data_IF_157130938804
#
_entry.id   IF_157130938804
#
_cell.length_a   1.000
_cell.length_b   1.000
_cell.length_c   1.000
_cell.angle_alpha   90.00
_cell.angle_beta   90.00
_cell.angle_gamma   90.00
#
_symmetry.space_group_name_H-M   'P 1'
#
loop_
_entity.id
_entity.type
_entity.pdbx_description
1 polymer ?
#
# COMPACT_ATOMS: atom_id res chain seq x y z
N UNK A 1 -10.31 10.79 2.60
CA UNK A 1 -9.58 11.87 1.37
C UNK A 1 -10.27 12.71 0.37
N UNK A 2 -10.17 11.51 -0.27
CA UNK A 2 -11.29 12.00 -1.82
C UNK A 2 -12.55 12.39 -1.39
N UNK A 3 -13.59 11.36 -0.44
CA UNK A 3 -15.02 12.10 -0.14
C UNK A 3 -14.85 13.44 -0.05
N UNK A 4 -13.99 13.55 1.26
CA UNK A 4 -13.80 14.85 1.87
C UNK A 4 -13.44 16.14 1.53
N UNK A 5 -13.24 15.43 -0.26
CA UNK A 5 -12.85 17.16 -1.27
C UNK A 5 -13.37 16.84 -2.17
N UNK A 6 -14.90 15.96 -2.51
CA UNK A 6 -15.61 16.13 -3.29
C UNK A 6 -14.95 15.69 -4.75
N UNK A 7 -13.92 14.81 -4.49
CA UNK A 7 -13.72 14.36 -5.87
C UNK A 7 -14.19 12.58 -6.22
N UNK A 8 -15.11 12.95 -7.12
CA UNK A 8 -15.72 12.01 -7.74
C UNK A 8 -15.43 11.03 -8.55
N UNK A 9 -14.93 11.65 -9.70
CA UNK A 9 -14.04 11.00 -10.66
C UNK A 9 -12.77 10.77 -10.60
N UNK A 10 -13.08 8.89 -11.14
CA UNK A 10 -11.90 8.14 -10.97
C UNK A 10 -10.60 8.42 -11.67
N UNK A 11 -10.82 9.14 -12.78
CA UNK A 11 -9.17 9.74 -13.38
C UNK A 11 -8.76 10.48 -12.52
N UNK A 12 -9.34 11.61 -12.30
CA UNK A 12 -8.62 12.22 -10.90
C UNK A 12 -8.51 11.87 -9.54
N UNK A 13 -9.24 10.62 -9.33
CA UNK A 13 -8.34 9.99 -8.27
C UNK A 13 -6.96 9.55 -8.45
N UNK A 14 -7.10 8.69 -9.66
CA UNK A 14 -5.71 8.28 -10.06
C UNK A 14 -4.61 9.49 -10.05
N UNK A 15 -4.91 10.50 -11.33
CA UNK A 15 -4.28 11.58 -11.38
C UNK A 15 -3.55 12.31 -9.94
N UNK A 16 -4.41 12.41 -9.03
CA UNK A 16 -4.29 12.92 -7.86
C UNK A 16 -3.35 11.93 -7.10
N UNK A 17 -3.24 10.64 -6.70
CA UNK A 17 -2.26 9.59 -6.14
C UNK A 17 -1.04 9.55 -7.26
N UNK A 18 -1.17 9.40 -8.31
CA UNK A 18 0.14 9.66 -9.36
C UNK A 18 0.81 10.79 -8.94
N UNK A 19 0.48 11.58 -8.39
CA UNK A 19 1.64 12.97 -7.69
C UNK A 19 2.20 12.44 -5.96
N UNK A 20 1.47 11.73 -5.56
CA UNK A 20 1.92 11.25 -4.41
C UNK A 20 2.78 10.13 -4.25
N UNK A 21 2.94 9.67 -5.79
CA UNK A 21 4.13 7.92 -5.64
C UNK A 21 5.48 8.69 -5.76
N UNK A 22 6.32 8.27 -4.65
CA UNK A 22 7.62 8.06 -4.66
C UNK A 22 8.93 6.88 -4.60
N UNK A 23 8.08 6.19 -4.58
CA UNK A 23 8.58 4.63 -5.06
C UNK A 23 8.60 4.48 -6.65
N UNK A 24 9.88 4.12 -6.72
CA UNK A 24 10.64 4.32 -8.37
C UNK A 24 10.00 3.01 -9.00
N UNK A 25 9.14 2.10 -8.46
CA UNK A 25 8.84 0.64 -9.19
C UNK A 25 7.26 1.09 -9.74
N UNK A 26 6.39 1.81 -8.67
CA UNK A 26 5.26 2.44 -8.73
C UNK A 26 5.07 3.68 -9.70
N UNK A 27 5.94 4.26 -9.68
CA UNK A 27 6.45 5.46 -10.44
C UNK A 27 6.36 5.19 -11.83
N UNK A 28 7.22 4.26 -12.11
CA UNK A 28 7.26 3.50 -13.72
C UNK A 28 6.00 3.31 -13.96
N UNK A 29 5.12 1.93 -13.19
CA UNK A 29 3.81 1.71 -13.19
C UNK A 29 2.92 2.59 -13.87
N UNK A 30 2.78 3.73 -13.03
CA UNK A 30 2.08 5.21 -12.99
C UNK A 30 2.37 5.83 -14.13
N UNK A 31 3.50 6.22 -14.73
CA UNK A 31 4.46 6.64 -15.89
C UNK A 31 3.93 5.60 -17.17
N UNK A 32 4.10 5.08 -17.02
CA UNK A 32 3.97 4.35 -18.15
C UNK A 32 2.49 3.48 -18.75
N UNK A 33 1.63 3.95 -17.45
CA UNK A 33 0.11 2.66 -17.30
C UNK A 33 -1.07 3.89 -17.17
N UNK A 34 -0.19 5.34 -17.27
CA UNK A 34 -2.09 5.96 -16.35
C UNK A 34 -3.04 6.09 -17.71
N UNK A 35 -2.39 6.25 -19.41
CA UNK A 35 -3.31 7.02 -19.75
C UNK A 35 -4.60 5.30 -20.50
N UNK A 36 -3.66 3.92 -20.20
CA UNK A 36 -4.74 3.00 -20.22
C UNK A 36 -5.69 2.53 -19.16
N UNK A 37 -5.37 3.53 -18.19
CA UNK A 37 -6.92 3.87 -17.26
C UNK A 37 -7.78 5.03 -17.34
N UNK A 38 -7.30 5.31 -18.97
CA UNK A 38 -8.85 6.46 -19.30
C UNK A 38 -10.22 5.21 -19.15
N UNK A 39 -11.03 5.99 -18.91
CA UNK A 39 -12.25 5.13 -18.46
C UNK A 39 -12.39 3.52 -17.64
N UNK A 40 -11.79 3.57 -16.91
CA UNK A 40 -11.26 2.39 -15.79
C UNK A 40 -11.50 2.98 -14.61
N UNK A 41 -11.89 2.07 -13.59
CA UNK A 41 -12.17 2.24 -11.99
C UNK A 41 -11.33 2.82 -11.29
N UNK A 42 -11.06 3.56 -10.18
CA UNK A 42 -9.79 3.92 -9.15
C UNK A 42 -9.50 2.85 -8.57
N UNK A 43 -10.47 1.76 -8.81
CA UNK A 43 -10.31 0.34 -7.95
C UNK A 43 -9.43 -0.58 -8.72
N UNK A 44 -9.67 -1.14 -10.42
CA UNK A 44 -8.76 -1.49 -11.16
C UNK A 44 -7.19 -1.04 -10.63
N UNK A 45 -7.07 0.63 -10.71
CA UNK A 45 -5.27 1.41 -10.88
C UNK A 45 -4.88 0.90 -9.53
N UNK A 46 -5.79 0.78 -8.41
CA UNK A 46 -5.60 0.68 -7.22
C UNK A 46 -4.86 -0.57 -7.00
N UNK A 47 -5.53 -1.85 -7.64
CA UNK A 47 -5.55 -3.11 -7.73
C UNK A 47 -4.15 -3.68 -8.19
N UNK A 48 -3.78 -2.61 -9.17
CA UNK A 48 -2.89 -2.79 -10.12
C UNK A 48 -1.37 -2.57 -9.22
N UNK A 49 -1.71 -1.26 -8.66
CA UNK A 49 -0.60 -0.44 -7.78
C UNK A 49 -0.11 -1.67 -6.38
N UNK A 50 -1.30 -2.32 -6.07
CA UNK A 50 -0.81 -3.56 -5.38
C UNK A 50 -0.14 -4.81 -5.54
N UNK A 51 -0.53 -4.97 -6.63
CA UNK A 51 0.14 -6.55 -7.20
C UNK A 51 1.55 -5.97 -7.43
N UNK A 52 2.41 -4.63 -7.99
CA UNK A 52 4.01 -4.22 -7.88
C UNK A 52 4.26 -3.83 -6.55
N UNK A 53 3.21 -3.41 -5.74
CA UNK A 53 4.00 -2.95 -5.00
C UNK A 53 4.22 -4.56 -3.19
N UNK A 54 3.68 -5.55 -3.61
CA UNK A 54 3.36 -6.46 -2.78
C UNK A 54 4.15 -7.36 -3.60
N UNK A 55 5.60 -7.04 -3.28
CA UNK A 55 6.10 -8.41 -4.04
C UNK A 55 6.37 -9.48 -3.43
N UNK A 56 6.66 -10.80 -3.87
CA UNK A 56 7.13 -11.91 -2.83
C UNK A 56 7.78 -12.03 -1.52
N UNK A 57 9.35 -11.16 -2.22
CA UNK A 57 10.01 -10.45 -1.41
C UNK A 57 9.29 -9.99 0.12
N UNK A 58 8.57 -9.09 0.17
CA UNK A 58 8.09 -8.20 0.82
C UNK A 58 6.95 -9.52 1.77
N UNK A 59 6.48 -10.03 0.87
CA UNK A 59 5.45 -11.61 1.82
C UNK A 59 6.54 -12.47 2.63
N UNK A 60 7.76 -12.67 2.11
CA UNK A 60 8.54 -13.24 2.91
C UNK A 60 9.02 -11.88 4.39
N UNK A 61 9.64 -10.84 4.00
CA UNK A 61 10.09 -10.38 5.05
C UNK A 61 9.12 -10.10 6.04
N UNK A 62 7.75 -10.34 5.82
CA UNK A 62 6.54 -9.78 6.45
C UNK A 62 6.37 -11.11 7.78
N UNK A 63 6.36 -12.18 6.67
CA UNK A 63 6.41 -13.60 7.55
C UNK A 63 7.72 -13.31 8.52
N UNK A 64 8.76 -13.62 7.95
CA UNK A 64 9.81 -12.95 8.90
C UNK A 64 9.44 -12.49 10.03
N UNK A 65 9.19 -11.05 10.17
CA UNK A 65 8.94 -10.57 11.37
C UNK A 65 7.81 -10.73 12.14
N UNK A 66 7.43 -11.81 11.21
CA UNK A 66 5.97 -12.60 12.51
C UNK A 66 6.64 -13.73 13.42
N UNK A 67 7.54 -14.69 12.48
CA UNK A 67 8.53 -15.58 13.35
C UNK A 67 9.32 -14.91 14.25
N UNK A 68 10.16 -13.95 14.03
CA UNK A 68 10.85 -13.49 14.81
C UNK A 68 10.10 -12.57 15.94
N UNK A 69 8.86 -12.17 15.85
CA UNK A 69 8.45 -11.10 16.44
C UNK A 69 8.57 -11.53 17.90
N UNK A 70 9.15 -10.81 19.01
CA UNK A 70 9.71 -10.65 20.33
C UNK A 70 9.76 -9.36 20.85
N UNK A 71 9.20 -9.12 22.24
CA UNK A 71 9.17 -8.39 22.47
C UNK A 71 10.45 -7.36 22.76
N UNK A 72 10.49 -6.35 23.25
CA UNK A 72 12.28 -5.05 23.26
C UNK A 72 12.13 -4.78 23.79
N UNK A 73 13.50 -4.78 24.59
CA UNK A 73 13.82 -4.21 26.02
C UNK A 73 13.26 -2.66 26.08
N UNK A 74 13.37 -2.21 24.63
CA UNK A 74 13.31 -0.62 24.93
C UNK A 74 11.17 -0.48 24.26
N UNK A 75 10.51 -1.74 24.52
CA UNK A 75 9.16 -1.36 24.15
C UNK A 75 8.16 -1.71 25.35
N UNK A 76 6.90 -0.96 25.70
CA UNK A 76 6.27 -1.46 26.66
C UNK A 76 5.19 -2.51 25.82
N UNK A 77 4.27 -3.14 26.67
CA UNK A 77 3.44 -4.98 25.96
C UNK A 77 2.82 -3.79 25.80
N UNK A 78 2.14 -2.78 25.40
CA UNK A 78 1.15 -1.77 24.43
C UNK A 78 2.00 -1.96 22.91
N UNK A 79 2.96 -1.44 23.03
CA UNK A 79 3.81 -0.92 21.59
C UNK A 79 3.98 -2.30 20.88
N UNK A 80 4.59 -3.61 21.68
CA UNK A 80 4.59 -4.92 21.46
C UNK A 80 2.98 -5.10 20.52
N UNK A 81 2.65 -5.25 21.45
CA UNK A 81 0.82 -6.00 21.27
C UNK A 81 0.25 -5.35 19.89
N UNK A 82 0.10 -3.74 19.74
CA UNK A 82 0.12 -2.79 18.74
C UNK A 82 1.02 -3.52 17.35
N UNK A 83 2.22 -3.35 17.59
CA UNK A 83 2.83 -4.12 16.36
C UNK A 83 2.55 -5.48 15.92
N UNK A 84 2.49 -6.43 16.77
CA UNK A 84 2.13 -7.92 16.45
C UNK A 84 0.66 -7.77 15.73
N UNK A 85 -0.28 -7.02 16.11
CA UNK A 85 -1.54 -6.85 15.43
C UNK A 85 -1.57 -6.66 14.29
N UNK A 86 -0.64 -4.76 13.85
CA UNK A 86 0.16 -4.72 12.59
C UNK A 86 0.17 -5.67 11.55
N UNK A 87 1.07 -6.13 12.13
CA UNK A 87 1.73 -7.43 11.13
C UNK A 87 0.82 -8.30 10.80
N UNK A 88 -0.32 -8.86 11.82
CA UNK A 88 -1.19 -9.76 11.52
C UNK A 88 -2.20 -9.52 10.80
N UNK A 89 -2.47 -8.25 10.55
CA UNK A 89 -3.77 -7.22 9.94
C UNK A 89 -3.14 -6.99 8.03
N UNK A 90 -1.69 -7.54 7.75
CA UNK A 90 -0.80 -7.58 6.99
C UNK A 90 -0.77 -8.32 6.05
N UNK A 91 -0.93 -9.42 6.87
CA UNK A 91 -1.22 -10.64 6.19
C UNK A 91 -2.16 -11.18 5.56
N UNK A 92 -3.03 -11.01 6.92
CA UNK A 92 -4.57 -11.39 6.35
C UNK A 92 -5.25 -10.45 5.84
#
# INVERSE_FOLDING_TARGET
>A
FFATKAIESDINKIRIVGSFIDKTNLLSVYANKVDSYVGKSWQEFKDRLFEVAITPEWREELYEQIVKLKMLDSEDFLGYSIRARMLQRMVN
#
